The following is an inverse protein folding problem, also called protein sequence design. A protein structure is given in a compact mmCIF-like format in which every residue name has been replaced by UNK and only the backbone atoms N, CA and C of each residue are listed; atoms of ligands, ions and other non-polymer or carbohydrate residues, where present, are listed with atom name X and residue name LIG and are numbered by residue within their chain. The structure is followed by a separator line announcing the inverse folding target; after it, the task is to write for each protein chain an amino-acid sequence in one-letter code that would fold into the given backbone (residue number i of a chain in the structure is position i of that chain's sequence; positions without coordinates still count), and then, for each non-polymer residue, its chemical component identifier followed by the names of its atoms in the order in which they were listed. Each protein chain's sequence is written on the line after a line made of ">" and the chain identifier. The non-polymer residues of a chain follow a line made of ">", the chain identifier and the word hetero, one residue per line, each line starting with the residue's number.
data_IF_401734846431
#
_entry.id   IF_401734846431
#
_cell.length_a   1.000
_cell.length_b   1.000
_cell.length_c   1.000
_cell.angle_alpha   90.00
_cell.angle_beta   90.00
_cell.angle_gamma   90.00
#
_symmetry.space_group_name_H-M   'P 1'
#
loop_
_entity.id
_entity.type
_entity.pdbx_description
1 polymer ?
#
# COMPACT_ATOMS: atom_id res chain seq x y z
N UNK A 1 5.71 19.92 1.82
CA UNK A 1 6.10 21.17 2.42
C UNK A 1 7.57 20.67 3.20
N UNK A 2 7.75 19.92 4.43
CA UNK A 2 8.83 19.84 5.04
C UNK A 2 10.25 19.44 3.93
N UNK A 3 9.44 18.71 3.09
CA UNK A 3 10.88 18.23 2.31
C UNK A 3 11.84 19.55 1.50
N UNK A 4 10.97 20.67 0.97
CA UNK A 4 11.24 21.37 0.62
C UNK A 4 12.17 22.43 1.05
N UNK A 5 11.59 22.69 2.82
CA UNK A 5 12.15 23.76 3.60
C UNK A 5 14.02 22.25 4.17
N UNK A 6 13.58 21.20 4.22
CA UNK A 6 14.90 21.32 4.78
C UNK A 6 15.93 20.69 3.28
N UNK A 7 15.51 20.66 1.55
CA UNK A 7 16.73 20.79 0.91
C UNK A 7 17.32 22.43 1.20
N UNK A 8 16.13 23.69 1.66
CA UNK A 8 16.64 25.38 1.57
C UNK A 8 17.60 25.29 2.69
N UNK A 9 17.01 24.41 3.44
CA UNK A 9 18.10 24.75 4.82
C UNK A 9 19.82 23.82 4.50
N UNK A 10 19.46 22.73 3.68
CA UNK A 10 20.65 21.89 3.14
C UNK A 10 21.64 22.57 2.23
N UNK A 11 20.52 23.45 0.86
CA UNK A 11 21.34 24.40 0.29
C UNK A 11 22.37 25.22 1.07
N UNK A 12 21.74 26.22 2.19
CA UNK A 12 22.58 27.58 2.94
C UNK A 12 23.74 27.15 3.67
N UNK A 13 23.32 25.81 4.06
CA UNK A 13 24.91 24.79 5.22
C UNK A 13 25.90 24.78 4.07
N UNK A 14 25.74 24.68 3.04
CA UNK A 14 26.78 23.70 1.54
C UNK A 14 27.35 25.42 1.32
N UNK A 15 26.36 26.03 0.81
CA UNK A 15 27.54 27.42 0.34
C UNK A 15 28.85 28.11 1.40
N UNK A 16 28.68 27.67 2.30
CA UNK A 16 29.87 27.77 3.23
C UNK A 16 30.88 26.92 3.01
N UNK A 17 31.09 25.71 2.07
CA UNK A 17 32.14 24.68 1.93
C UNK A 17 32.77 25.06 0.71
N UNK A 18 33.71 25.62 0.58
CA UNK A 18 34.79 25.78 -0.78
C UNK A 18 35.14 24.55 -1.87
N UNK A 19 34.54 23.55 -1.16
CA UNK A 19 35.06 22.50 -1.88
C UNK A 19 33.70 21.91 -2.42
N UNK A 20 33.15 22.59 -3.04
CA UNK A 20 31.80 22.09 -3.82
C UNK A 20 32.07 21.73 -5.29
N UNK A 21 32.19 20.07 -5.76
CA UNK A 21 32.82 19.62 -6.94
C UNK A 21 31.36 19.49 -7.48
N UNK A 22 31.76 19.78 -8.72
CA UNK A 22 30.63 19.84 -10.26
C UNK A 22 29.46 18.45 -10.11
N UNK A 23 29.94 17.40 -9.74
CA UNK A 23 29.40 16.01 -9.44
C UNK A 23 28.21 16.39 -8.84
N UNK A 24 28.14 17.39 -7.60
CA UNK A 24 27.05 17.46 -6.87
C UNK A 24 26.32 17.98 -7.45
N UNK A 25 26.75 19.09 -8.07
CA UNK A 25 25.46 20.02 -8.88
C UNK A 25 24.84 19.41 -10.01
N UNK A 26 25.56 18.63 -10.29
CA UNK A 26 24.65 17.56 -11.52
C UNK A 26 23.85 16.71 -10.58
N UNK A 27 24.22 15.93 -9.55
CA UNK A 27 23.18 14.97 -8.62
C UNK A 27 21.82 15.66 -7.86
N UNK A 28 22.51 16.96 -7.92
CA UNK A 28 21.09 17.88 -7.39
C UNK A 28 20.26 18.61 -8.50
N UNK A 29 20.59 18.93 -9.95
CA UNK A 29 20.13 19.04 -10.90
C UNK A 29 19.08 17.67 -11.08
N UNK A 30 19.62 16.60 -11.21
CA UNK A 30 18.94 15.21 -11.75
C UNK A 30 17.84 15.24 -10.47
N UNK A 31 18.44 15.18 -9.55
CA UNK A 31 17.05 15.72 -8.17
C UNK A 31 16.12 16.20 -8.20
N UNK A 32 16.41 17.53 -8.60
CA UNK A 32 15.24 18.66 -8.96
C UNK A 32 14.32 18.38 -10.29
N UNK A 33 15.18 17.91 -10.83
CA UNK A 33 13.89 16.89 -12.53
C UNK A 33 13.26 16.32 -12.07
N UNK A 34 13.66 15.61 -11.50
CA UNK A 34 12.92 13.96 -11.07
C UNK A 34 11.73 14.98 -10.12
N UNK A 35 12.03 15.14 -9.27
CA UNK A 35 10.93 15.73 -8.18
C UNK A 35 9.98 16.72 -8.92
N UNK A 36 10.67 17.62 -9.94
CA UNK A 36 9.86 18.47 -10.93
C UNK A 36 9.24 17.57 -11.73
N UNK A 37 9.46 16.76 -12.27
CA UNK A 37 8.48 15.47 -12.89
C UNK A 37 7.44 14.68 -12.59
N UNK A 38 7.87 14.77 -10.54
CA UNK A 38 6.95 14.38 -10.16
C UNK A 38 5.54 14.99 -9.34
N UNK A 39 6.20 16.29 -9.65
CA UNK A 39 5.12 17.41 -9.30
C UNK A 39 4.53 18.07 -10.68
N UNK A 40 4.92 17.54 -11.82
CA UNK A 40 4.22 18.07 -13.11
C UNK A 40 3.17 17.32 -13.65
N UNK A 41 3.64 16.10 -13.79
CA UNK A 41 3.15 14.79 -13.85
C UNK A 41 2.92 13.86 -13.16
N UNK A 42 2.23 13.93 -12.17
CA UNK A 42 2.51 12.60 -11.15
C UNK A 42 1.82 11.48 -11.28
N UNK A 43 2.79 10.50 -11.74
CA UNK A 43 1.63 9.65 -12.22
C UNK A 43 0.67 8.50 -11.71
N UNK A 44 0.22 9.16 -10.39
CA UNK A 44 -1.00 8.72 -9.78
C UNK A 44 -1.84 10.12 -9.53
N UNK A 45 -1.82 11.14 -10.36
CA UNK A 45 -2.88 12.50 -10.69
C UNK A 45 -3.07 12.56 -11.75
N UNK A 46 -4.45 12.50 -12.38
CA UNK A 46 -4.44 13.37 -13.87
C UNK A 46 -5.75 14.27 -13.56
N UNK A 47 -5.37 15.76 -13.76
CA UNK A 47 -5.98 16.40 -13.72
C UNK A 47 -6.34 16.94 -14.55
N UNK A 48 -8.07 16.67 -14.95
CA UNK A 48 -8.64 17.03 -16.09
C UNK A 48 -9.47 18.65 -15.87
N UNK A 49 -9.15 18.95 -16.41
CA UNK A 49 -9.90 20.58 -16.38
C UNK A 49 -11.23 20.56 -17.24
N UNK A 50 -12.41 20.23 -17.10
CA UNK A 50 -13.52 20.39 -17.14
C UNK A 50 -13.88 22.12 -17.94
N UNK A 51 -13.92 22.39 -19.20
CA UNK A 51 -14.42 23.63 -19.86
C UNK A 51 -15.79 23.31 -20.19
N UNK A 52 -16.44 23.47 -19.18
CA UNK A 52 -17.56 23.75 -19.28
C UNK A 52 -17.57 26.02 -18.58
N UNK A 53 -17.69 26.18 -20.42
CA UNK A 53 -17.70 27.37 -20.52
C UNK A 53 -18.40 28.45 -19.52
N UNK A 54 -18.75 27.74 -18.26
CA UNK A 54 -20.04 28.64 -17.48
C UNK A 54 -19.81 28.85 -16.08
N UNK A 55 -18.95 28.08 -15.95
CA UNK A 55 -18.18 28.09 -14.26
C UNK A 55 -17.02 28.93 -13.52
N UNK A 56 -16.73 30.07 -13.33
CA UNK A 56 -15.78 30.75 -13.27
C UNK A 56 -14.66 30.12 -12.31
N UNK A 57 -14.96 29.12 -11.70
CA UNK A 57 -13.78 28.09 -11.10
C UNK A 57 -14.39 26.63 -10.97
N UNK A 58 -13.15 26.25 -12.16
CA UNK A 58 -13.16 24.79 -12.92
C UNK A 58 -12.89 24.03 -11.54
N UNK A 59 -14.38 22.88 -11.37
CA UNK A 59 -14.29 21.70 -10.62
C UNK A 59 -13.28 21.04 -10.47
N UNK A 60 -12.23 20.78 -9.29
CA UNK A 60 -10.55 19.98 -9.65
C UNK A 60 -11.52 18.55 -9.38
N UNK A 61 -11.43 17.86 -10.39
CA UNK A 61 -11.42 16.38 -10.11
C UNK A 61 -10.37 16.07 -10.10
N UNK A 62 -9.81 15.43 -8.68
CA UNK A 62 -8.62 14.34 -8.47
C UNK A 62 -9.24 12.58 -8.95
N UNK A 63 -8.71 12.59 -9.91
CA UNK A 63 -8.71 11.35 -10.62
C UNK A 63 -7.53 11.05 -10.05
N UNK A 64 -7.56 9.65 -9.00
CA UNK A 64 -6.69 8.14 -8.57
C UNK A 64 -6.48 7.65 -9.53
N UNK A 65 -5.29 8.23 -9.96
CA UNK A 65 -4.39 7.10 -11.06
C UNK A 65 -4.56 5.49 -10.43
N UNK A 66 -5.88 4.61 -10.64
CA UNK A 66 -5.96 3.16 -9.99
C UNK A 66 -4.61 2.51 -10.52
N UNK A 67 -3.82 1.66 -9.44
CA UNK A 67 -2.71 0.78 -9.91
C UNK A 67 -3.33 -0.54 -10.56
N UNK A 68 -3.07 -0.79 -11.65
CA UNK A 68 -3.20 -1.77 -12.03
C UNK A 68 -2.36 -3.02 -11.29
N UNK A 69 -2.28 -3.65 -10.26
CA UNK A 69 -1.22 -4.18 -9.55
C UNK A 69 -1.86 -5.44 -9.46
N UNK A 70 -0.95 -6.56 -9.38
CA UNK A 70 -1.02 -7.80 -9.22
C UNK A 70 -0.22 -8.35 -8.51
N UNK A 71 -0.62 -9.70 -8.27
CA UNK A 71 0.38 -10.53 -7.12
C UNK A 71 1.38 -11.33 -8.19
N UNK A 72 2.59 -11.26 -7.63
CA UNK A 72 3.94 -11.35 -8.18
C UNK A 72 4.39 -12.41 -7.66
N UNK A 73 4.90 -12.10 -6.22
CA UNK A 73 5.91 -12.63 -5.05
C UNK A 73 5.30 -13.40 -4.58
N UNK A 74 5.64 -14.79 -4.05
CA UNK A 74 4.75 -16.04 -2.92
C UNK A 74 5.82 -16.23 -2.25
N UNK A 75 5.29 -16.87 -0.71
CA UNK A 75 6.21 -17.50 -0.20
C UNK A 75 5.11 -18.55 0.86
N UNK A 76 5.78 -19.58 1.01
CA UNK A 76 4.58 -20.74 1.65
C UNK A 76 4.33 -21.27 0.30
N UNK A 77 3.00 -22.10 1.08
CA UNK A 77 2.43 -22.98 0.28
C UNK A 77 1.07 -22.05 -0.84
N UNK A 78 1.59 -21.39 -1.67
CA UNK A 78 0.28 -20.83 -2.29
C UNK A 78 0.72 -20.46 -3.55
N UNK A 79 -0.50 -20.22 -4.46
CA UNK A 79 -0.05 -20.26 -5.70
C UNK A 79 -0.90 -18.86 -6.43
N UNK A 80 -0.68 -18.35 -7.41
CA UNK A 80 -1.29 -17.29 -8.22
C UNK A 80 -1.51 -17.79 -9.75
N UNK A 81 -3.14 -17.34 -9.77
CA UNK A 81 -3.45 -17.57 -10.72
C UNK A 81 -4.16 -16.52 -11.78
N UNK A 82 -5.16 -16.96 -12.67
CA UNK A 82 -5.75 -15.72 -12.94
C UNK A 82 -4.82 -14.87 -13.67
N UNK A 83 -4.06 -14.97 -14.59
CA UNK A 83 -2.99 -13.92 -14.54
C UNK A 83 -2.47 -12.67 -13.45
N UNK A 84 -2.35 -13.43 -12.60
CA UNK A 84 -1.70 -12.88 -11.42
C UNK A 84 -3.09 -12.16 -10.30
N UNK A 85 -3.81 -12.46 -10.46
CA UNK A 85 -4.87 -11.83 -9.84
C UNK A 85 -6.06 -12.38 -8.66
N UNK A 86 -5.58 -13.62 -8.59
CA UNK A 86 -6.30 -14.72 -8.03
C UNK A 86 -4.61 -15.39 -6.99
N UNK A 87 -4.95 -15.91 -5.61
CA UNK A 87 -4.41 -15.96 -4.65
C UNK A 87 -5.04 -17.07 -4.29
N UNK A 88 -4.42 -18.75 -3.70
CA UNK A 88 -5.16 -19.89 -3.68
C UNK A 88 -4.13 -20.46 -2.57
N UNK A 89 -4.45 -20.53 -1.84
CA UNK A 89 -3.95 -21.42 -0.28
C UNK A 89 -3.45 -22.47 -1.01
N UNK A 90 -2.46 -23.43 -0.63
CA UNK A 90 -2.36 -25.02 -1.46
C UNK A 90 -2.59 -25.67 0.23
N UNK A 91 -2.15 -25.93 1.17
CA UNK A 91 -1.88 -26.75 2.21
C UNK A 91 -2.52 -26.60 3.85
N UNK A 92 -3.24 -27.20 4.46
CA UNK A 92 -3.76 -27.03 5.53
C UNK A 92 -2.34 -26.28 6.34
N UNK A 93 -2.73 -25.28 7.09
CA UNK A 93 -2.33 -24.92 8.54
C UNK A 93 -0.78 -24.36 8.65
N UNK A 94 -0.35 -23.97 7.26
CA UNK A 94 0.75 -23.41 6.83
C UNK A 94 0.58 -22.12 6.70
N UNK A 95 1.27 -21.19 7.20
CA UNK A 95 1.56 -19.43 6.67
C UNK A 95 1.39 -19.28 5.41
N UNK A 96 1.32 -18.64 4.49
CA UNK A 96 1.52 -18.45 3.08
C UNK A 96 1.51 -16.67 3.03
N UNK A 97 2.63 -16.20 2.05
CA UNK A 97 2.00 -15.01 1.73
C UNK A 97 2.13 -14.14 0.31
N UNK A 98 1.94 -13.23 -0.07
CA UNK A 98 1.97 -12.76 -1.60
C UNK A 98 2.36 -11.66 -1.40
N UNK A 99 3.25 -10.78 -2.37
CA UNK A 99 3.44 -9.56 -2.79
C UNK A 99 2.82 -8.90 -3.84
N UNK A 100 2.26 -8.06 -3.78
CA UNK A 100 1.94 -7.10 -4.93
C UNK A 100 3.45 -6.74 -6.06
N UNK A 101 2.64 -6.61 -7.09
CA UNK A 101 4.00 -6.15 -8.37
C UNK A 101 4.45 -4.64 -8.14
N UNK A 102 3.07 -3.83 -7.51
CA UNK A 102 3.54 -2.21 -7.60
C UNK A 102 4.41 -1.61 -6.22
N UNK A 103 4.54 -0.85 -6.37
CA UNK A 103 5.88 -0.06 -5.53
C UNK A 103 6.14 1.27 -5.15
N UNK A 104 5.61 1.75 -3.69
CA UNK A 104 4.53 2.91 -3.85
C UNK A 104 4.88 3.90 -2.51
N UNK A 105 5.73 4.90 -2.90
CA UNK A 105 6.51 5.71 -2.37
C UNK A 105 6.07 6.99 -2.25
N UNK A 106 4.59 7.71 -2.83
CA UNK A 106 4.31 8.63 -2.85
C UNK A 106 2.77 8.84 -3.42
N UNK A 107 1.75 9.40 -3.00
CA UNK A 107 0.67 9.09 -3.40
C UNK A 107 -0.59 8.68 -2.76
N UNK A 108 -1.79 8.13 -3.31
CA UNK A 108 -2.49 7.52 -2.67
C UNK A 108 -3.18 6.42 -3.67
N UNK A 109 -3.35 5.10 -2.92
CA UNK A 109 -3.67 4.07 -3.72
C UNK A 109 -4.76 3.26 -3.40
N UNK A 110 -5.71 2.89 -4.24
CA UNK A 110 -7.09 2.25 -3.30
C UNK A 110 -7.12 0.01 -4.13
N UNK A 111 -6.58 -0.35 -3.56
CA UNK A 111 -7.14 -1.89 -3.94
C UNK A 111 -8.41 -2.51 -3.46
N UNK A 112 -9.19 -3.07 -4.13
CA UNK A 112 -10.62 -4.16 -3.71
C UNK A 112 -10.23 -5.43 -3.59
N UNK A 113 -10.64 -6.57 -3.00
CA UNK A 113 -10.15 -7.73 -2.82
C UNK A 113 -11.12 -8.23 -2.10
N UNK A 114 -11.50 -9.17 -3.48
CA UNK A 114 -12.97 -9.98 -3.24
C UNK A 114 -12.43 -11.52 -2.34
N UNK A 115 -12.92 -11.70 -1.06
CA UNK A 115 -13.03 -12.94 -0.34
C UNK A 115 -13.64 -13.46 -0.81
N UNK A 116 -12.82 -14.89 -2.03
CA UNK A 116 -13.76 -15.30 -2.40
C UNK A 116 -14.15 -17.14 -2.01
N UNK A 117 -13.35 -17.30 -1.31
CA UNK A 117 -13.26 -18.57 -0.22
C UNK A 117 -12.61 -18.42 0.84
N UNK A 118 -13.12 -18.56 2.07
CA UNK A 118 -11.91 -18.51 3.16
C UNK A 118 -12.99 -19.06 4.23
N UNK A 119 -12.09 -19.72 4.94
CA UNK A 119 -12.49 -21.11 5.94
C UNK A 119 -13.38 -20.43 7.75
N UNK A 120 -13.51 -21.37 8.14
CA UNK A 120 -14.31 -20.85 9.34
C UNK A 120 -13.31 -20.16 10.40
N UNK A 121 -12.26 -20.12 10.45
CA UNK A 121 -10.90 -19.60 11.23
C UNK A 121 -11.07 -17.94 10.43
N UNK A 122 -11.77 -17.75 9.38
CA UNK A 122 -11.28 -16.21 8.96
C UNK A 122 -9.97 -15.64 8.68
N UNK A 123 -9.23 -16.02 8.69
CA UNK A 123 -7.79 -15.88 9.14
C UNK A 123 -7.34 -15.86 7.46
N UNK A 124 -7.23 -13.89 7.07
CA UNK A 124 -6.42 -13.31 6.01
C UNK A 124 -6.05 -12.21 6.50
N UNK A 125 -4.48 -11.98 6.03
CA UNK A 125 -4.01 -10.58 6.50
C UNK A 125 -3.62 -10.09 5.23
N UNK A 126 -3.92 -8.75 5.20
CA UNK A 126 -4.41 -7.20 4.29
C UNK A 126 -3.03 -6.34 4.93
N UNK A 127 -2.40 -5.88 4.30
CA UNK A 127 -1.40 -4.48 4.32
C UNK A 127 0.03 -4.66 3.61
N UNK A 128 0.68 -3.86 4.24
CA UNK A 128 1.56 -3.78 3.28
C UNK A 128 3.22 -4.16 4.00
N UNK A 129 4.52 -3.78 3.24
CA UNK A 129 5.53 -4.41 3.64
C UNK A 129 6.92 -3.26 3.21
N UNK A 130 7.84 -2.70 3.33
CA UNK A 130 8.93 -2.06 3.08
C UNK A 130 8.64 -3.35 1.80
N UNK A 131 9.66 -2.53 0.62
CA UNK A 131 10.12 -3.53 -0.88
C UNK A 131 11.28 -4.19 -0.32
N UNK A 132 12.35 -3.85 0.59
CA UNK A 132 13.76 -4.03 0.89
C UNK A 132 13.97 -5.43 1.59
N UNK A 133 12.78 -6.25 2.20
CA UNK A 133 12.47 -6.59 3.14
C UNK A 133 12.79 -8.04 2.32
N UNK A 134 13.07 -9.48 3.03
CA UNK A 134 13.01 -10.63 1.75
C UNK A 134 11.44 -11.53 2.07
N UNK A 135 11.42 -11.44 0.84
CA UNK A 135 10.33 -12.50 1.35
C UNK A 135 9.92 -13.38 1.98
N UNK A 136 8.85 -13.53 3.47
CA UNK A 136 8.88 -14.38 4.15
C UNK A 136 7.69 -14.97 4.00
N UNK A 137 7.10 -16.51 4.61
CA UNK A 137 5.94 -17.35 4.75
C UNK A 137 4.60 -16.57 5.42
N UNK A 138 5.56 -15.78 6.61
CA UNK A 138 4.55 -15.75 7.71
C UNK A 138 4.59 -14.28 7.24
N UNK A 139 3.02 -13.69 6.69
CA UNK A 139 3.30 -12.11 6.53
C UNK A 139 3.23 -11.43 7.61
N UNK A 140 2.68 -11.59 8.92
CA UNK A 140 3.11 -11.01 10.56
C UNK A 140 3.97 -10.76 11.55
N UNK A 141 4.99 -11.43 11.04
CA UNK A 141 6.28 -11.71 11.39
C UNK A 141 7.33 -11.08 10.63
N UNK A 142 6.88 -10.93 9.28
CA UNK A 142 7.63 -9.98 8.09
C UNK A 142 8.18 -8.40 9.25
N UNK A 143 9.31 -8.41 9.44
CA UNK A 143 10.06 -7.27 9.51
C UNK A 143 9.55 -5.81 8.70
N UNK A 144 8.93 -4.89 9.05
CA UNK A 144 8.40 -3.94 8.72
C UNK A 144 6.89 -3.96 7.92
N UNK A 145 6.91 -5.04 8.29
CA UNK A 145 4.96 -5.31 8.03
C UNK A 145 4.23 -4.57 8.71
N UNK A 146 2.87 -3.99 8.13
CA UNK A 146 2.14 -3.13 8.91
C UNK A 146 0.26 -3.79 8.04
N UNK A 147 -0.37 -3.95 9.00
CA UNK A 147 -1.67 -4.88 8.24
C UNK A 147 -2.62 -5.14 9.66
N UNK A 148 -4.12 -5.23 9.08
CA UNK A 148 -4.84 -6.16 9.78
C UNK A 148 -5.05 -7.43 9.04
N UNK A 149 -5.85 -8.19 9.91
CA UNK A 149 -5.71 -9.48 9.83
C UNK A 149 -6.99 -9.72 10.53
N UNK A 150 -7.76 -11.10 10.08
CA UNK A 150 -8.71 -11.79 10.46
C UNK A 150 -8.31 -12.10 12.16
N UNK A 151 -9.43 -12.42 12.94
CA UNK A 151 -9.58 -12.37 14.55
C UNK A 151 -9.28 -11.20 14.76
N UNK A 152 -9.46 -10.28 14.63
CA UNK A 152 -8.90 -8.68 15.42
C UNK A 152 -7.46 -8.88 15.48
N UNK A 153 -6.90 -9.40 14.33
CA UNK A 153 -5.61 -9.63 14.62
C UNK A 153 -4.87 -8.04 13.74
N UNK A 154 -4.07 -7.54 14.63
CA UNK A 154 -3.05 -6.45 13.84
C UNK A 154 -1.53 -6.76 13.89
N UNK A 155 -1.34 -6.06 12.93
CA UNK A 155 0.32 -6.06 12.79
C UNK A 155 1.12 -4.76 12.55
N UNK A 156 2.04 -4.14 13.75
CA UNK A 156 2.61 -2.85 13.27
C UNK A 156 3.67 -3.21 13.77
N UNK A 157 4.62 -2.97 12.47
CA UNK A 157 6.39 -3.43 12.45
C UNK A 157 6.52 -4.85 12.99
N UNK A 158 6.01 -5.87 11.94
CA UNK A 158 5.92 -7.12 11.82
C UNK A 158 5.86 -7.74 13.92
N UNK A 159 4.81 -6.99 14.29
CA UNK A 159 4.44 -7.50 15.67
C UNK A 159 2.81 -7.78 15.71
N UNK A 160 2.74 -8.80 15.94
CA UNK A 160 1.24 -9.11 16.03
C UNK A 160 0.54 -9.21 17.14
N UNK A 161 -0.36 -8.13 17.19
CA UNK A 161 -1.04 -7.80 18.42
C UNK A 161 -2.99 -8.54 18.61
N UNK A 162 -3.13 -9.29 19.12
CA UNK A 162 -4.37 -9.74 19.47
C UNK A 162 -5.32 -8.96 20.52
N UNK A 163 -4.40 -7.71 21.13
CA UNK A 163 -4.97 -6.56 21.78
C UNK A 163 -5.47 -5.40 21.42
N UNK A 164 -6.74 -5.46 21.36
CA UNK A 164 -7.83 -4.67 20.67
C UNK A 164 -7.11 -2.83 21.02
N UNK A 165 -5.85 -2.66 20.78
CA UNK A 165 -5.29 -1.09 21.27
C UNK A 165 -5.79 -0.47 20.38
N UNK A 166 -6.44 -0.48 19.13
CA UNK A 166 -7.54 0.66 18.03
C UNK A 166 -8.70 0.54 17.96
N UNK A 167 -9.68 -0.68 18.76
CA UNK A 167 -10.83 -0.95 18.71
C UNK A 167 -11.11 -1.86 17.44
N UNK A 168 -9.58 -2.30 16.90
CA UNK A 168 -10.30 -3.04 15.45
C UNK A 168 -11.00 -4.23 15.56
N UNK A 169 -12.32 -4.78 15.27
CA UNK A 169 -13.07 -5.42 15.18
C UNK A 169 -13.11 -6.67 13.73
N UNK A 170 -12.58 -7.77 13.71
CA UNK A 170 -12.28 -7.85 11.87
C UNK A 170 -13.89 -8.28 11.95
N UNK A 171 -14.39 -8.27 10.62
CA UNK A 171 -15.90 -8.97 10.36
C UNK A 171 -16.01 -9.00 9.30
N UNK A 172 -14.37 -9.54 8.24
CA UNK A 172 -14.54 -10.23 7.06
C UNK A 172 -15.09 -11.50 7.35
N UNK A 173 -16.29 -11.55 6.19
CA UNK A 173 -16.54 -12.92 5.56
C UNK A 173 -16.62 -13.30 3.92
N UNK A 174 -16.73 -14.33 3.72
CA UNK A 174 -16.25 -15.08 2.86
C UNK A 174 -17.84 -14.27 1.49
N UNK A 175 -17.23 -14.11 0.77
CA UNK A 175 -17.52 -13.50 -0.34
C UNK A 175 -17.34 -11.71 0.05
N UNK A 176 -17.81 -11.23 0.94
CA UNK A 176 -16.91 -9.69 1.04
C UNK A 176 -15.99 -8.97 0.19
N UNK A 177 -15.92 -7.57 0.05
CA UNK A 177 -15.06 -6.81 -0.87
C UNK A 177 -14.73 -6.23 0.24
N UNK A 178 -13.16 -6.66 0.22
CA UNK A 178 -12.16 -5.80 0.87
C UNK A 178 -11.63 -4.72 0.50
N UNK A 179 -11.47 -3.04 0.93
CA UNK A 179 -10.77 -2.19 0.11
C UNK A 179 -9.53 -1.67 0.86
N UNK A 180 -8.20 -2.05 0.73
CA UNK A 180 -7.51 -1.39 1.44
C UNK A 180 -6.50 -0.13 0.75
N UNK A 181 -6.89 0.97 1.75
CA UNK A 181 -6.34 2.44 1.16
C UNK A 181 -4.96 2.45 1.80
N UNK A 182 -4.06 2.80 0.98
CA UNK A 182 -2.67 3.09 1.42
C UNK A 182 -2.64 5.08 0.70
N UNK A 183 -1.90 5.63 1.80
CA UNK A 183 -1.63 7.10 1.48
C UNK A 183 -0.48 7.19 1.67
N UNK A 184 0.61 7.14 1.22
CA UNK A 184 2.06 7.24 1.43
C UNK A 184 2.34 8.84 1.99
N UNK A 185 1.36 9.98 1.73
CA UNK A 185 1.60 11.10 2.01
C UNK A 185 1.41 11.83 3.67
N UNK A 186 0.64 11.07 4.06
CA UNK A 186 0.26 10.93 4.73
C UNK A 186 0.62 9.61 6.22
N UNK A 187 1.28 8.47 5.61
CA UNK A 187 1.80 7.47 6.32
C UNK A 187 0.39 6.41 7.10
N UNK A 188 -0.40 6.52 6.46
CA UNK A 188 -1.42 5.74 6.82
C UNK A 188 -1.95 4.69 5.99
N UNK A 189 -2.29 3.55 6.20
CA UNK A 189 -3.21 2.98 5.77
C UNK A 189 -4.56 2.06 6.14
N UNK A 190 -5.43 2.22 5.24
CA UNK A 190 -6.86 1.80 6.27
C UNK A 190 -7.59 0.69 5.23
N UNK A 191 -7.94 -0.48 6.47
CA UNK A 191 -8.85 -1.55 5.53
C UNK A 191 -10.41 -1.10 5.59
N UNK A 192 -11.21 -1.18 4.86
CA UNK A 192 -12.42 -0.78 4.61
C UNK A 192 -13.07 -2.13 4.38
N UNK A 193 -14.11 -2.85 4.78
CA UNK A 193 -15.22 -3.34 4.38
C UNK A 193 -16.11 -3.13 4.12
N UNK A 194 -16.50 -3.28 2.55
CA UNK A 194 -17.37 -2.51 2.04
C UNK A 194 -19.11 -2.74 2.37
N UNK A 195 -19.19 -4.28 2.63
CA UNK A 195 -20.49 -4.75 3.07
C UNK A 195 -20.75 -4.38 4.61
N UNK A 196 -20.05 -3.62 5.73
CA UNK A 196 -20.10 -3.07 6.49
C UNK A 196 -20.37 -2.38 7.04
N UNK A 197 -19.72 -1.43 6.25
CA UNK A 197 -18.96 -0.12 5.87
C UNK A 197 -17.77 0.17 7.45
N UNK A 198 -17.19 -0.72 7.76
CA UNK A 198 -16.41 -0.70 9.02
C UNK A 198 -15.10 -0.61 8.28
N UNK A 199 -14.44 0.64 8.75
CA UNK A 199 -12.85 1.33 8.60
C UNK A 199 -11.88 1.49 9.80
N UNK A 200 -11.22 0.97 9.51
CA UNK A 200 -9.99 1.00 10.50
C UNK A 200 -8.64 1.60 9.84
N UNK A 201 -7.40 2.27 10.44
CA UNK A 201 -7.04 3.02 10.34
C UNK A 201 -5.71 2.68 10.86
N UNK A 202 -4.18 2.61 9.95
CA UNK A 202 -3.25 2.35 10.96
C UNK A 202 -1.89 3.61 10.48
N UNK A 203 -1.24 4.19 11.87
CA UNK A 203 -0.44 4.64 11.28
C UNK A 203 0.81 4.19 10.96
N UNK A 204 1.58 4.44 10.01
CA UNK A 204 2.52 3.69 9.35
C UNK A 204 4.24 4.47 9.76
N UNK A 205 4.62 3.92 11.33
CA UNK A 205 6.36 4.88 11.50
C UNK A 205 6.70 4.25 10.42
N UNK A 206 7.30 5.65 9.56
CA UNK A 206 8.37 5.32 8.09
C UNK A 206 9.65 5.25 7.92
N UNK A 207 10.16 5.21 9.62
CA UNK A 207 11.50 4.51 10.17
C UNK A 207 11.52 3.02 10.12
N UNK A 208 10.57 2.09 11.09
CA UNK A 208 9.86 0.84 10.96
C UNK A 208 9.59 0.23 9.54
N UNK A 209 8.92 0.77 8.68
CA UNK A 209 8.64 0.57 7.49
C UNK A 209 9.04 1.49 6.49
N UNK A 210 10.00 1.98 5.66
CA UNK A 210 10.62 3.10 4.85
C UNK A 210 9.90 2.53 3.34
N UNK A 211 9.75 3.62 2.73
CA UNK A 211 9.35 3.41 1.00
C UNK A 211 10.68 2.93 0.12
N UNK A 212 10.23 1.73 -1.14
CA UNK A 212 8.93 1.82 -1.31
C UNK A 212 8.04 0.66 -0.33
N UNK A 213 7.13 0.86 -0.32
CA UNK A 213 5.90 -0.09 0.14
C UNK A 213 5.58 -1.14 -0.93
N UNK A 214 5.11 -2.24 -0.70
CA UNK A 214 4.23 -3.17 -1.54
C UNK A 214 3.33 -3.67 -0.57
N UNK A 215 2.25 -3.97 -1.27
CA UNK A 215 1.17 -5.04 -1.14
C UNK A 215 1.76 -6.13 -0.33
N UNK A 216 0.81 -6.59 0.76
CA UNK A 216 1.39 -8.26 1.31
C UNK A 216 0.09 -8.80 2.12
N UNK A 217 -0.14 -9.51 1.52
CA UNK A 217 -1.26 -10.40 1.55
C UNK A 217 -0.77 -11.53 2.97
N UNK A 218 -1.53 -12.33 3.26
CA UNK A 218 -1.40 -13.63 3.63
C UNK A 218 -2.37 -14.79 4.21
N UNK A 219 -2.26 -15.84 3.89
CA UNK A 219 -3.35 -17.02 4.39
C UNK A 219 -2.79 -17.80 5.06
N UNK A 220 -3.15 -18.42 5.81
CA UNK A 220 -2.73 -19.81 6.56
C UNK A 220 -3.49 -20.97 7.10
N UNK A 221 -5.16 -21.04 7.04
CA UNK A 221 -6.11 -21.90 7.93
C UNK A 221 -5.71 -22.94 6.76
N UNK A 222 -6.66 -22.87 5.80
CA UNK A 222 -7.24 -23.99 5.06
C UNK A 222 -6.81 -24.19 3.48
N UNK A 223 -6.30 -25.26 3.36
CA UNK A 223 -6.47 -25.66 1.55
C UNK A 223 -7.44 -25.31 0.81
N UNK A 224 -7.19 -24.42 0.35
CA UNK A 224 -8.31 -23.37 -0.89
C UNK A 224 -8.85 -22.12 -0.90
N UNK A 225 -8.62 -21.35 0.75
CA UNK A 225 -8.92 -19.89 0.41
C UNK A 225 -8.46 -19.68 -0.32
N UNK A 226 -8.88 -17.98 -0.94
CA UNK A 226 -8.45 -17.67 -1.95
C UNK A 226 -9.07 -16.16 -1.98
N UNK A 227 -8.56 -15.33 -2.37
CA UNK A 227 -8.36 -13.98 -2.52
C UNK A 227 -8.15 -13.34 -3.92
N UNK A 228 -8.95 -12.77 -4.71
CA UNK A 228 -8.92 -12.17 -5.93
C UNK A 228 -8.98 -10.44 -6.06
N UNK A 229 -7.46 -10.32 -6.18
CA UNK A 229 -7.31 -8.61 -6.37
C UNK A 229 -8.70 -8.09 -7.78
N UNK A 230 -9.48 -6.99 -7.45
CA UNK A 230 -10.80 -6.97 -8.48
C UNK A 230 -9.91 -5.40 -9.26
N UNK A 231 -10.32 -5.42 -10.47
CA UNK A 231 -9.92 -4.24 -11.39
C UNK A 231 -10.81 -3.09 -10.20
N UNK A 232 -10.53 -1.98 -10.46
CA UNK A 232 -10.77 -0.57 -9.95
C UNK A 232 -11.99 -0.41 -11.11
N UNK A 233 -13.24 -0.34 -10.34
CA UNK A 233 -14.31 0.18 -11.27
C UNK A 233 -15.18 1.11 -10.80
N UNK A 234 -14.34 2.52 -10.09
CA UNK A 234 -15.65 3.30 -9.53
C UNK A 234 -15.63 4.39 -10.97
N UNK A 235 -17.16 4.10 -11.43
CA UNK A 235 -18.01 5.60 -11.81
C UNK A 235 -18.19 6.41 -10.72
N UNK A 236 -17.51 7.55 -10.62
CA UNK A 236 -18.00 8.61 -9.70
C UNK A 236 -18.90 9.17 -10.38
#
# INVERSE_FOLDING_TARGET
>A
KKSLENLSEKVEQIQNDEKFTEIYLRQWRDKLENLKKDLITPETIQIHQHDDHITFVSKLTVIIVEPKDLFERTAGNIRIDDNGQLMIHGQWSDHSAVRGKGEYSSGQYRFRFKIEELDSDKWAFFGIVSKNVPMRAISISTPTAYGLAGQDGICLSGIYQKTNTIQYQSDMEMNDIIELFIDCNHQIIRLKNERTHSSHELNIDINKCPFPWQLLLGLCCSAGDRIRILPCTYIE
#
